data_IF_299715327576
#
_entry.id   IF_299715327576
#
_cell.length_a   1.000
_cell.length_b   1.000
_cell.length_c   1.000
_cell.angle_alpha   90.00
_cell.angle_beta   90.00
_cell.angle_gamma   90.00
#
_symmetry.space_group_name_H-M   'P 1'
#
loop_
_entity.id
_entity.type
_entity.pdbx_description
1 polymer ?
#
# COMPACT_ATOMS: atom_id res chain seq x y z
N UNK A 1 -30.12 -16.65 7.53
CA UNK A 1 -28.55 -16.50 6.99
C UNK A 1 -28.16 -15.54 6.64
N UNK A 2 -26.97 -15.25 7.49
CA UNK A 2 -26.19 -14.09 7.30
C UNK A 2 -25.02 -14.46 6.73
N UNK A 3 -24.47 -12.73 5.45
CA UNK A 3 -23.61 -13.55 4.71
C UNK A 3 -22.83 -11.90 4.95
N UNK A 4 -21.77 -12.08 5.18
CA UNK A 4 -20.75 -10.92 5.55
C UNK A 4 -19.99 -10.72 4.57
N UNK A 5 -19.31 -9.45 4.57
CA UNK A 5 -18.10 -9.40 2.99
C UNK A 5 -16.87 -8.23 3.90
N UNK A 6 -15.90 -9.19 4.34
CA UNK A 6 -14.58 -8.32 5.19
C UNK A 6 -13.38 -8.04 4.00
N UNK A 7 -13.53 -6.50 4.05
CA UNK A 7 -12.53 -6.02 3.00
C UNK A 7 -11.20 -5.76 4.03
N UNK A 8 -9.65 -6.05 3.99
CA UNK A 8 -8.44 -5.96 5.19
C UNK A 8 -7.12 -5.97 4.35
N UNK A 9 -6.35 -5.29 4.52
CA UNK A 9 -4.98 -5.70 4.24
C UNK A 9 -4.20 -6.45 5.27
N UNK A 10 -3.96 -8.12 4.26
CA UNK A 10 -3.75 -9.23 5.08
C UNK A 10 -2.25 -9.09 5.10
N UNK A 11 -1.56 -8.46 4.20
CA UNK A 11 -0.10 -8.37 4.14
C UNK A 11 0.25 -6.92 3.64
N UNK A 12 1.29 -6.99 4.50
CA UNK A 12 2.10 -5.07 4.36
C UNK A 12 3.61 -5.64 4.11
N UNK A 13 4.19 -5.74 3.16
CA UNK A 13 5.81 -5.49 2.88
C UNK A 13 6.36 -4.42 2.67
N UNK A 14 7.30 -4.21 3.09
CA UNK A 14 8.43 -2.57 2.50
C UNK A 14 9.34 -3.29 1.72
N UNK A 15 9.93 -2.74 0.82
CA UNK A 15 11.02 -3.11 0.04
C UNK A 15 11.73 -2.22 0.36
N UNK A 16 13.20 -2.55 -0.07
CA UNK A 16 14.38 -1.54 0.09
C UNK A 16 14.38 -0.50 -0.68
N UNK A 17 13.94 0.07 -1.08
CA UNK A 17 13.79 1.81 -2.21
C UNK A 17 12.27 2.21 -1.43
N UNK A 18 12.05 1.66 -0.11
CA UNK A 18 11.14 2.21 0.63
C UNK A 18 9.58 2.43 0.32
N UNK A 19 9.48 1.44 -1.16
CA UNK A 19 8.31 1.03 -1.82
C UNK A 19 7.15 -0.07 -0.50
N UNK A 20 5.76 0.34 -0.78
CA UNK A 20 5.03 -0.87 0.31
C UNK A 20 4.31 -1.06 -0.75
N UNK A 21 4.03 -2.76 -0.56
CA UNK A 21 3.05 -3.72 -1.29
C UNK A 21 2.38 -3.81 -0.39
N UNK A 22 0.96 -4.17 -0.69
CA UNK A 22 0.02 -3.93 0.05
C UNK A 22 -0.76 -5.20 -0.30
N UNK A 23 -1.22 -6.30 0.13
CA UNK A 23 -2.30 -7.00 -0.37
C UNK A 23 -3.59 -7.44 0.54
N UNK A 24 -4.64 -7.03 -0.72
CA UNK A 24 -6.10 -7.12 0.37
C UNK A 24 -6.81 -8.08 0.21
N UNK A 25 -7.03 -8.81 1.08
CA UNK A 25 -7.87 -9.91 1.33
C UNK A 25 -9.38 -9.41 1.65
N UNK A 26 -10.12 -10.27 0.35
CA UNK A 26 -11.63 -10.13 0.54
C UNK A 26 -12.48 -11.03 0.89
N UNK A 27 -13.15 -11.33 1.98
CA UNK A 27 -13.45 -12.47 2.88
C UNK A 27 -15.07 -12.44 2.91
N UNK A 28 -15.73 -13.53 2.21
CA UNK A 28 -16.69 -13.56 3.12
C UNK A 28 -16.99 -14.87 3.32
N UNK A 29 -18.25 -14.65 4.34
CA UNK A 29 -18.57 -15.74 5.68
C UNK A 29 -19.90 -15.63 5.66
N UNK A 30 -20.34 -16.79 5.54
CA UNK A 30 -22.05 -17.46 5.75
C UNK A 30 -22.12 -17.53 7.37
N UNK A 31 -22.96 -16.92 7.93
CA UNK A 31 -23.22 -17.32 9.61
C UNK A 31 -21.54 -17.57 10.38
N UNK A 32 -20.63 -16.88 9.97
CA UNK A 32 -19.17 -17.08 10.80
C UNK A 32 -18.43 -18.28 9.72
N UNK A 33 -18.79 -18.65 8.85
CA UNK A 33 -17.86 -19.58 8.01
C UNK A 33 -17.41 -19.09 6.57
N UNK A 34 -16.69 -19.42 6.80
CA UNK A 34 -15.45 -18.29 5.43
C UNK A 34 -16.35 -19.40 3.79
N UNK A 35 -16.47 -18.71 3.12
CA UNK A 35 -17.44 -19.27 1.87
C UNK A 35 -16.04 -19.02 0.73
N UNK A 36 -15.15 -18.08 0.87
CA UNK A 36 -14.26 -17.84 -0.20
C UNK A 36 -13.80 -16.55 -0.14
N UNK A 37 -12.48 -16.36 -0.51
CA UNK A 37 -11.22 -15.39 -0.28
C UNK A 37 -10.36 -15.10 -1.36
N UNK A 38 -10.85 -13.76 -1.84
CA UNK A 38 -9.82 -13.26 -3.14
C UNK A 38 -8.83 -12.30 -2.21
N UNK A 39 -7.87 -12.24 -3.17
CA UNK A 39 -6.49 -11.19 -2.99
C UNK A 39 -6.65 -10.38 -4.29
N UNK A 40 -6.19 -8.78 -3.92
CA UNK A 40 -6.03 -7.89 -4.66
C UNK A 40 -4.57 -7.55 -3.93
N UNK A 41 -3.50 -7.12 -4.73
CA UNK A 41 -2.40 -6.51 -4.60
C UNK A 41 -2.43 -5.49 -5.40
N UNK A 42 -1.74 -4.00 -4.44
CA UNK A 42 -0.86 -3.04 -5.41
C UNK A 42 -0.15 -1.83 -4.28
N UNK A 43 0.99 -1.70 -4.53
CA UNK A 43 2.27 -0.84 -4.07
C UNK A 43 2.17 0.89 -4.37
N UNK A 44 2.72 1.06 -3.24
CA UNK A 44 2.76 2.38 -2.90
C UNK A 44 4.14 2.85 -3.14
N UNK A 45 4.60 3.78 -3.68
CA UNK A 45 6.00 4.62 -4.23
C UNK A 45 6.07 5.83 -3.22
N UNK A 46 7.46 6.01 -2.41
CA UNK A 46 7.52 7.15 -1.58
C UNK A 46 7.25 7.91 -1.95
N UNK A 47 7.42 8.76 -3.53
CA UNK A 47 6.89 9.67 -3.77
C UNK A 47 6.54 9.45 -5.00
N UNK A 48 5.78 10.41 -5.75
CA UNK A 48 4.91 10.13 -6.76
C UNK A 48 5.15 11.94 -7.81
N UNK A 49 5.92 11.23 -9.27
CA UNK A 49 6.12 12.40 -10.22
C UNK A 49 4.74 12.48 -10.67
N UNK A 50 4.75 13.98 -11.05
CA UNK A 50 3.49 14.50 -11.69
C UNK A 50 4.44 15.19 -13.21
N UNK A 51 4.47 14.84 -14.33
CA UNK A 51 5.25 15.80 -15.19
C UNK A 51 6.53 15.47 -14.64
N UNK A 52 7.23 17.00 -14.51
CA UNK A 52 8.62 16.81 -13.93
C UNK A 52 8.64 17.29 -12.91
N UNK A 53 7.61 17.62 -11.77
CA UNK A 53 7.50 17.35 -10.33
C UNK A 53 7.38 16.62 -9.13
N UNK A 54 8.37 16.19 -8.02
CA UNK A 54 7.83 15.05 -7.46
C UNK A 54 7.36 15.96 -6.53
N UNK A 55 6.37 14.75 -5.51
CA UNK A 55 5.69 14.98 -4.30
C UNK A 55 5.64 13.89 -3.79
N UNK A 56 4.42 14.32 -2.69
CA UNK A 56 4.17 13.18 -1.41
C UNK A 56 3.45 12.17 -1.92
N UNK A 57 3.37 10.98 -2.12
CA UNK A 57 2.41 9.87 -2.51
C UNK A 57 1.31 9.82 -1.52
N UNK A 58 0.15 10.29 -2.06
CA UNK A 58 -1.45 10.30 -1.41
C UNK A 58 -1.97 9.16 -1.03
N UNK A 59 -1.67 9.02 0.24
CA UNK A 59 -2.24 7.28 1.06
C UNK A 59 -3.70 7.66 1.90
N UNK A 60 -4.41 8.86 1.29
CA UNK A 60 -5.51 9.35 2.36
C UNK A 60 -6.58 8.20 1.91
N UNK A 61 -6.81 7.81 0.84
CA UNK A 61 -7.29 6.34 0.73
C UNK A 61 -6.95 5.19 0.96
N UNK A 62 -6.36 5.04 2.03
CA UNK A 62 -5.70 3.47 2.66
C UNK A 62 -6.09 3.59 3.57
N UNK A 63 -5.98 2.17 4.56
CA UNK A 63 -6.25 1.65 5.63
C UNK A 63 -5.44 2.34 6.80
N UNK A 64 -5.99 2.99 8.00
CA UNK A 64 -4.59 3.44 8.93
C UNK A 64 -3.32 2.83 9.53
N UNK A 65 -3.57 1.71 9.05
CA UNK A 65 -2.41 0.67 9.52
C UNK A 65 -1.87 0.76 8.34
N UNK A 66 -1.98 0.78 6.96
CA UNK A 66 -1.14 1.33 5.96
C UNK A 66 -0.45 2.58 5.84
N UNK A 67 -0.86 3.36 6.41
CA UNK A 67 -1.06 4.84 6.00
C UNK A 67 0.38 5.40 7.26
N UNK A 68 -0.01 4.23 8.08
CA UNK A 68 1.29 4.41 9.97
C UNK A 68 1.88 4.02 8.86
N UNK A 69 2.07 2.73 8.64
CA UNK A 69 3.49 1.79 8.00
C UNK A 69 4.37 2.88 7.03
N UNK A 70 3.54 3.62 6.13
CA UNK A 70 4.09 4.44 5.07
C UNK A 70 4.76 5.64 5.74
N UNK A 71 4.13 6.04 6.80
CA UNK A 71 4.42 7.61 7.27
C UNK A 71 5.93 6.99 8.30
N UNK A 72 6.03 6.08 8.75
CA UNK A 72 7.11 5.76 9.41
C UNK A 72 7.92 5.08 8.43
N UNK A 73 8.34 4.61 7.11
CA UNK A 73 9.00 4.01 5.92
C UNK A 73 9.71 5.40 5.56
N UNK A 74 8.53 6.12 4.81
CA UNK A 74 8.77 7.13 3.80
C UNK A 74 9.49 8.54 4.89
N UNK A 75 10.89 8.51 5.44
CA UNK A 75 11.22 9.66 6.01
C UNK A 75 12.01 10.50 4.73
N UNK A 76 12.29 11.89 4.67
CA UNK A 76 12.89 12.45 3.80
C UNK A 76 13.68 12.00 2.97
N UNK A 77 15.12 11.18 4.11
CA UNK A 77 16.02 10.77 3.27
C UNK A 77 15.37 9.56 1.86
N UNK A 78 14.40 8.67 2.44
CA UNK A 78 13.99 7.76 1.67
C UNK A 78 13.36 8.50 0.42
N UNK A 79 12.42 9.00 0.83
CA UNK A 79 11.86 9.71 -1.15
C UNK A 79 12.74 10.35 -1.66
N UNK A 80 14.06 10.87 -0.72
CA UNK A 80 14.92 11.94 -1.68
C UNK A 80 15.97 10.57 -2.60
N UNK A 81 15.97 9.67 -2.11
CA UNK A 81 17.09 8.16 -2.74
C UNK A 81 16.12 7.35 -3.61
N UNK A 82 14.85 8.07 -3.10
CA UNK A 82 13.97 6.85 -4.48
C UNK A 82 13.55 8.18 -5.31
N UNK A 83 13.60 9.76 -5.49
CA UNK A 83 13.55 10.48 -6.38
C UNK A 83 14.60 10.24 -7.63
N UNK A 84 15.89 10.04 -6.56
CA UNK A 84 17.48 10.16 -7.38
C UNK A 84 17.46 8.59 -8.14
N UNK A 85 17.14 7.78 -7.76
CA UNK A 85 17.24 6.57 -8.37
C UNK A 85 16.09 6.37 -9.32
N UNK A 86 14.97 7.03 -9.14
CA UNK A 86 14.28 7.00 -10.89
C UNK A 86 14.57 7.88 -11.40
N UNK A 87 15.27 9.08 -11.33
CA UNK A 87 15.77 10.21 -12.23
C UNK A 87 16.74 9.53 -13.13
N UNK A 88 17.43 8.65 -12.23
CA UNK A 88 18.95 8.17 -12.89
C UNK A 88 18.32 7.16 -13.72
N UNK A 89 17.53 6.17 -13.63
CA UNK A 89 16.73 5.17 -14.53
C UNK A 89 16.02 6.03 -15.73
N UNK A 90 16.04 6.76 -15.89
CA UNK A 90 15.12 7.26 -17.07
C UNK A 90 16.44 7.72 -18.21
#
# INVERSE_FOLDING_TARGET
MAITKTTTADKIETIENGSVQIRTATIIKEDGTELTRSFHRHVLHPSTKTGDTWGDTDISGEETRVQAICNAVWTNAVKTAYQEAQDAAE
#
